data_IF_533225029262
#
_entry.id   IF_533225029262
#
_cell.length_a   1.000
_cell.length_b   1.000
_cell.length_c   1.000
_cell.angle_alpha   90.00
_cell.angle_beta   90.00
_cell.angle_gamma   90.00
#
_symmetry.space_group_name_H-M   'P 1'
#
loop_
_entity.id
_entity.type
_entity.pdbx_description
1 polymer ?
#
# COMPACT_ATOMS: atom_id res chain seq x y z
N UNK A 1 -30.08 -26.82 64.98
CA UNK A 1 -30.21 -27.36 63.63
C UNK A 1 -30.24 -26.17 62.44
N UNK A 2 -28.90 -25.61 61.54
CA UNK A 2 -29.10 -24.57 60.62
C UNK A 2 -28.23 -25.16 59.30
N UNK A 3 -28.54 -25.42 58.18
CA UNK A 3 -27.81 -25.79 57.29
C UNK A 3 -27.71 -24.82 56.59
N UNK A 4 -26.38 -23.99 56.35
CA UNK A 4 -25.76 -23.15 55.14
C UNK A 4 -26.13 -23.76 54.10
N UNK A 5 -26.40 -23.50 53.07
CA UNK A 5 -26.31 -23.19 51.79
C UNK A 5 -25.39 -22.42 51.40
N UNK A 6 -24.17 -23.07 50.78
CA UNK A 6 -23.02 -22.37 49.49
C UNK A 6 -23.16 -22.24 48.39
N UNK A 7 -23.88 -21.41 47.96
CA UNK A 7 -24.12 -21.60 46.74
C UNK A 7 -22.78 -20.33 46.01
N UNK A 8 -22.18 -21.72 44.92
CA UNK A 8 -21.07 -21.38 44.28
C UNK A 8 -21.15 -20.68 42.77
N UNK A 9 -20.93 -19.61 42.65
CA UNK A 9 -21.10 -18.51 41.43
C UNK A 9 -19.81 -18.96 40.51
N UNK A 10 -20.77 -19.88 39.38
CA UNK A 10 -19.37 -19.69 38.31
C UNK A 10 -19.14 -19.16 37.76
N UNK A 11 -18.42 -18.40 37.31
CA UNK A 11 -18.09 -16.80 36.52
C UNK A 11 -17.03 -17.17 35.31
N UNK A 12 -18.50 -17.72 34.34
CA UNK A 12 -18.30 -17.67 33.42
C UNK A 12 -17.31 -16.09 32.62
N UNK A 13 -15.93 -16.17 32.52
CA UNK A 13 -14.82 -15.73 31.88
C UNK A 13 -15.59 -15.67 30.04
N UNK A 14 -15.32 -15.13 29.79
CA UNK A 14 -15.64 -14.41 28.22
C UNK A 14 -14.04 -14.94 27.72
N UNK A 15 -14.34 -15.91 27.07
CA UNK A 15 -13.22 -16.15 26.15
C UNK A 15 -12.60 -15.54 25.48
N UNK A 16 -11.02 -15.04 25.42
CA UNK A 16 -10.23 -14.76 24.62
C UNK A 16 -10.69 -15.21 22.72
N UNK A 17 -10.90 -14.21 22.20
CA UNK A 17 -11.05 -14.21 20.66
C UNK A 17 -9.39 -14.66 20.37
N UNK A 18 -8.99 -15.67 19.88
CA UNK A 18 -7.95 -16.22 19.41
C UNK A 18 -7.62 -16.25 17.96
N UNK A 19 -7.99 -15.39 17.53
CA UNK A 19 -7.32 -15.04 15.62
C UNK A 19 -7.52 -13.64 14.87
N UNK A 20 -6.79 -13.07 15.64
CA UNK A 20 -6.69 -11.59 15.16
C UNK A 20 -4.82 -11.54 14.41
N UNK A 21 -5.16 -11.87 13.51
CA UNK A 21 -3.24 -12.01 12.69
C UNK A 21 -3.18 -10.90 12.30
N UNK A 22 -2.20 -10.11 13.11
CA UNK A 22 -1.51 -8.72 12.52
C UNK A 22 -1.54 -8.63 11.21
N UNK A 23 -2.82 -8.18 10.63
CA UNK A 23 -2.51 -7.71 9.28
C UNK A 23 -1.73 -6.93 8.37
N UNK A 24 -0.66 -6.30 9.53
CA UNK A 24 0.12 -5.21 9.30
C UNK A 24 -0.43 -3.92 9.10
N UNK A 25 -1.70 -3.83 9.22
CA UNK A 25 -2.99 -2.43 8.68
C UNK A 25 -3.67 -2.27 9.93
N UNK A 26 -3.38 -0.64 10.22
CA UNK A 26 -4.12 -0.38 11.38
C UNK A 26 -4.88 0.98 10.82
N UNK A 27 -6.14 1.09 11.32
CA UNK A 27 -6.93 1.74 11.06
C UNK A 27 -7.75 2.96 11.84
N UNK A 28 -7.44 4.29 11.36
CA UNK A 28 -7.40 5.48 12.64
C UNK A 28 -9.30 6.13 11.95
N UNK A 29 -10.31 5.47 12.36
CA UNK A 29 -11.23 6.32 11.78
C UNK A 29 -11.47 7.92 12.33
N UNK A 30 -10.87 8.26 13.47
CA UNK A 30 -10.94 10.02 14.26
C UNK A 30 -10.09 10.46 12.66
N UNK A 31 -9.12 10.30 12.43
CA UNK A 31 -8.05 10.88 11.75
C UNK A 31 -8.42 10.28 10.18
N UNK A 32 -8.94 9.05 9.73
CA UNK A 32 -9.41 8.87 8.59
C UNK A 32 -8.12 8.31 7.69
N UNK A 33 -7.67 7.88 8.62
CA UNK A 33 -6.18 7.49 7.84
C UNK A 33 -5.87 6.00 8.13
N UNK A 34 -5.19 5.42 7.13
CA UNK A 34 -4.65 3.48 7.21
C UNK A 34 -2.88 3.64 7.39
N UNK A 35 -2.54 2.97 8.22
CA UNK A 35 -0.98 2.95 8.66
C UNK A 35 -0.77 1.14 8.36
N UNK A 36 0.21 0.88 7.60
CA UNK A 36 0.47 -0.02 6.92
C UNK A 36 1.91 -0.20 7.33
N UNK A 37 2.58 -1.39 7.81
CA UNK A 37 3.67 -1.62 7.89
C UNK A 37 4.37 -2.00 6.95
N UNK A 38 5.51 -1.13 6.71
CA UNK A 38 6.74 -1.55 5.53
C UNK A 38 7.77 -1.65 5.39
N UNK A 39 8.38 -1.71 4.68
CA UNK A 39 10.19 -1.96 4.37
C UNK A 39 10.68 -0.77 3.35
N UNK A 40 12.06 -0.15 3.32
CA UNK A 40 12.16 0.04 2.03
C UNK A 40 12.42 -0.90 0.99
N UNK A 41 12.18 -1.16 0.29
CA UNK A 41 12.18 -2.16 -0.99
C UNK A 41 13.63 -2.54 -2.06
N UNK A 42 14.33 -3.25 -1.71
CA UNK A 42 15.45 -3.68 -2.75
C UNK A 42 15.46 -2.82 -4.25
N UNK A 43 16.37 -2.13 -4.47
CA UNK A 43 16.18 -1.74 -5.58
C UNK A 43 16.76 -2.75 -6.96
N UNK A 44 17.96 -2.98 -6.20
CA UNK A 44 18.20 -4.37 -7.36
C UNK A 44 18.13 -5.83 -6.46
N UNK A 45 16.87 -6.55 -7.38
CA UNK A 45 16.81 -8.16 -7.02
C UNK A 45 17.75 -8.84 -7.50
N UNK A 46 18.33 -10.17 -6.90
CA UNK A 46 19.46 -11.07 -6.77
C UNK A 46 19.48 -11.59 -8.14
N UNK A 47 18.28 -11.81 -8.53
CA UNK A 47 18.11 -12.93 -9.87
C UNK A 47 17.91 -11.64 -10.94
N UNK A 48 18.39 -10.23 -10.83
CA UNK A 48 18.03 -9.43 -12.39
C UNK A 48 19.75 -8.55 -12.08
N UNK A 49 19.62 -8.54 -13.72
CA UNK A 49 21.28 -7.38 -14.36
C UNK A 49 21.21 -6.10 -13.67
N UNK A 50 19.66 -5.53 -14.11
CA UNK A 50 19.83 -4.44 -13.54
C UNK A 50 18.45 -3.85 -13.02
N UNK A 51 19.15 -2.43 -12.44
CA UNK A 51 17.60 -1.63 -11.78
C UNK A 51 16.96 -1.41 -12.63
N UNK A 52 15.38 -1.55 -12.40
CA UNK A 52 14.60 -0.86 -13.22
C UNK A 52 14.26 0.85 -12.64
N UNK A 53 13.14 1.81 -13.33
CA UNK A 53 12.28 2.71 -13.04
C UNK A 53 11.39 2.00 -12.00
N UNK A 54 11.30 3.35 -10.80
CA UNK A 54 10.19 2.97 -10.57
C UNK A 54 8.35 3.30 -11.33
N UNK A 55 7.77 2.12 -10.61
CA UNK A 55 6.79 2.20 -10.81
C UNK A 55 5.78 1.48 -10.20
N UNK A 56 5.76 1.56 -8.84
CA UNK A 56 5.16 1.20 -7.47
C UNK A 56 5.82 1.79 -6.81
N UNK A 57 4.50 2.80 -5.51
CA UNK A 57 5.16 3.24 -4.31
C UNK A 57 5.21 1.71 -3.65
N UNK A 58 4.45 1.29 -3.68
CA UNK A 58 3.55 -0.16 -2.35
C UNK A 58 3.21 -1.69 -3.11
N UNK A 59 4.57 -2.72 -2.49
CA UNK A 59 3.57 -4.17 -2.99
C UNK A 59 4.13 -4.88 -2.24
N UNK A 60 4.01 -6.57 -2.67
CA UNK A 60 4.49 -7.33 -2.32
C UNK A 60 6.03 -7.33 -2.45
N UNK A 61 6.89 -8.15 -1.68
CA UNK A 61 8.45 -8.69 -1.98
C UNK A 61 8.32 -9.58 -2.75
N UNK A 62 9.27 -9.81 -3.49
CA UNK A 62 10.01 -11.15 -3.85
C UNK A 62 9.84 -11.96 -2.90
N UNK A 63 9.78 -12.89 -3.63
CA UNK A 63 8.80 -13.53 -4.98
C UNK A 63 7.41 -13.28 -5.78
N UNK A 64 6.69 -13.20 -4.17
CA UNK A 64 5.09 -13.08 -3.92
C UNK A 64 4.85 -11.92 -5.09
N UNK A 65 5.38 -10.75 -4.98
CA UNK A 65 4.82 -9.44 -5.63
C UNK A 65 5.39 -9.65 -7.12
N UNK A 66 4.42 -9.65 -8.22
CA UNK A 66 4.44 -9.93 -9.61
C UNK A 66 5.51 -8.03 -10.43
N UNK A 67 6.04 -7.32 -9.67
CA UNK A 67 6.30 -5.99 -9.73
C UNK A 67 7.88 -5.46 -8.33
N UNK A 68 8.37 -6.40 -7.83
CA UNK A 68 8.66 -6.31 -6.63
C UNK A 68 9.95 -5.16 -7.19
N UNK A 69 10.49 -5.50 -8.29
CA UNK A 69 11.79 -5.17 -8.52
C UNK A 69 11.95 -3.37 -8.47
N UNK A 70 10.24 -2.68 -8.84
CA UNK A 70 10.15 -1.87 -9.48
C UNK A 70 9.43 -1.00 -7.96
N UNK A 71 9.71 -1.05 -7.59
CA UNK A 71 8.87 -0.72 -6.08
C UNK A 71 9.26 -0.10 -4.93
N UNK A 72 8.89 1.10 -4.26
CA UNK A 72 9.46 2.08 -3.01
C UNK A 72 9.76 1.30 -2.09
N UNK A 73 8.53 1.13 -1.89
CA UNK A 73 8.10 -0.26 -0.08
C UNK A 73 7.63 -1.35 -0.37
N UNK A 74 8.22 -2.67 0.32
CA UNK A 74 7.44 -3.35 0.31
C UNK A 74 6.10 -3.88 1.92
N UNK A 75 5.59 -4.47 1.56
CA UNK A 75 4.14 -4.47 2.42
C UNK A 75 3.99 -6.47 2.42
N UNK A 76 3.97 -6.87 3.98
CA UNK A 76 3.29 -7.71 3.97
C UNK A 76 1.98 -8.59 4.06
N UNK A 77 1.07 -6.82 4.15
CA UNK A 77 -0.43 -7.13 3.76
C UNK A 77 -1.02 -7.31 2.91
N UNK A 78 -2.36 -8.09 2.45
CA UNK A 78 -2.85 -8.13 1.78
C UNK A 78 -3.54 -6.59 0.91
N UNK A 79 -3.14 -6.48 -0.63
CA UNK A 79 -4.12 -5.38 -0.63
C UNK A 79 -6.01 -5.66 -0.23
N UNK A 80 -6.22 -6.24 -0.41
CA UNK A 80 -7.78 -6.74 -0.38
C UNK A 80 -7.77 -6.38 1.32
N UNK A 81 -7.21 -6.18 2.07
CA UNK A 81 -7.46 -6.16 3.56
C UNK A 81 -6.51 -4.43 3.76
N UNK A 82 -6.08 -3.66 2.76
CA UNK A 82 -6.23 -2.11 2.94
C UNK A 82 -7.20 -1.62 2.33
N UNK A 83 -7.75 -2.43 0.87
CA UNK A 83 -9.09 -1.74 0.86
C UNK A 83 -10.30 -1.88 1.65
N UNK A 84 -10.41 -3.17 2.54
CA UNK A 84 -11.40 -2.39 3.50
C UNK A 84 -10.93 -1.80 4.33
N UNK A 85 -9.56 -1.60 4.74
CA UNK A 85 -10.02 -0.67 6.13
C UNK A 85 -9.88 1.23 5.34
N UNK A 86 -9.49 1.27 3.83
CA UNK A 86 -9.64 2.76 3.32
C UNK A 86 -11.35 2.82 3.63
N UNK A 87 -12.17 1.43 3.03
CA UNK A 87 -13.55 1.74 3.19
C UNK A 87 -14.37 1.86 4.60
N UNK A 88 -13.43 1.37 5.55
CA UNK A 88 -13.39 1.64 6.63
C UNK A 88 -13.35 3.06 7.60
N UNK A 89 -13.04 3.83 6.61
CA UNK A 89 -12.38 5.19 6.73
C UNK A 89 -13.31 6.55 6.35
N UNK A 90 -14.15 5.26 5.34
CA UNK A 90 -15.21 6.02 4.35
C UNK A 90 -15.19 6.28 2.96
N UNK A 91 -14.24 5.71 2.70
CA UNK A 91 -14.45 6.14 1.28
C UNK A 91 -14.57 4.87 0.30
N UNK A 92 -15.01 5.29 -0.77
CA UNK A 92 -15.36 4.52 -1.73
C UNK A 92 -14.54 4.42 -2.81
N UNK A 93 -14.19 2.82 -3.32
CA UNK A 93 -13.55 3.00 -4.93
C UNK A 93 -14.07 3.31 -5.93
N UNK A 94 -12.92 3.74 -6.66
CA UNK A 94 -13.57 4.50 -7.64
C UNK A 94 -13.21 3.20 -8.79
N UNK A 95 -12.42 3.30 -9.80
CA UNK A 95 -12.21 2.38 -11.46
C UNK A 95 -10.85 2.83 -11.12
N UNK A 96 -10.28 1.69 -11.73
CA UNK A 96 -8.29 1.57 -11.88
C UNK A 96 -8.47 1.48 -13.24
N UNK A 97 -7.34 2.22 -13.84
CA UNK A 97 -6.84 2.45 -14.96
C UNK A 97 -5.88 1.09 -15.78
N UNK A 98 -5.44 1.29 -16.94
CA UNK A 98 -4.92 0.57 -18.00
C UNK A 98 -4.49 1.07 -19.30
N UNK A 99 -3.69 1.07 -19.53
CA UNK A 99 -3.00 1.10 -21.23
C UNK A 99 -3.56 2.97 -21.39
N UNK A 100 -3.00 3.11 -22.42
CA UNK A 100 -3.22 4.45 -23.13
C UNK A 100 -4.64 4.90 -23.36
N UNK A 101 -5.17 6.07 -22.96
CA UNK A 101 -6.26 6.76 -23.27
C UNK A 101 -7.22 6.58 -22.15
N UNK A 102 -6.73 5.61 -21.20
CA UNK A 102 -7.54 5.45 -19.82
C UNK A 102 -6.98 6.39 -18.72
N UNK A 103 -8.08 7.21 -17.27
CA UNK A 103 -8.03 7.40 -16.54
C UNK A 103 -8.16 7.00 -15.30
N UNK A 104 -7.63 7.04 -13.97
CA UNK A 104 -8.00 6.29 -12.64
C UNK A 104 -8.86 7.45 -12.09
N UNK A 105 -9.86 6.62 -11.25
CA UNK A 105 -11.38 7.23 -11.05
C UNK A 105 -11.20 6.47 -9.68
N UNK A 106 -11.44 8.16 -8.59
CA UNK A 106 -11.73 7.64 -7.14
C UNK A 106 -11.77 8.35 -6.56
N UNK A 107 -11.48 8.87 -4.83
CA UNK A 107 -10.77 10.14 -4.07
C UNK A 107 -9.45 10.08 -3.94
N UNK A 108 -9.13 11.44 -3.67
CA UNK A 108 -8.24 11.19 -3.53
C UNK A 108 -7.91 10.94 -1.92
N UNK A 109 -6.14 10.44 -2.11
CA UNK A 109 -6.06 9.86 -0.93
C UNK A 109 -3.85 10.24 -0.84
N UNK A 110 -4.19 10.88 0.33
CA UNK A 110 -2.99 11.26 1.07
C UNK A 110 -1.71 10.38 1.36
N UNK A 111 -0.26 9.84 -0.06
CA UNK A 111 0.29 9.00 0.57
C UNK A 111 1.83 9.35 1.53
N UNK A 112 1.92 9.11 2.51
CA UNK A 112 3.14 9.44 2.93
C UNK A 112 4.05 8.39 3.72
N UNK A 113 5.47 8.43 3.89
CA UNK A 113 6.20 7.15 4.34
C UNK A 113 6.38 8.13 5.61
N UNK A 114 6.70 7.11 6.43
CA UNK A 114 6.72 7.77 8.01
C UNK A 114 8.26 6.70 8.28
N UNK A 115 9.21 7.39 8.66
CA UNK A 115 10.64 6.99 8.90
C UNK A 115 11.23 7.18 10.19
N UNK A 116 11.13 6.36 11.04
CA UNK A 116 11.38 6.35 12.25
C UNK A 116 12.73 7.20 12.58
N UNK A 117 12.39 8.45 13.97
CA UNK A 117 13.69 9.64 13.77
C UNK A 117 14.41 8.88 15.11
N UNK A 118 14.68 7.63 15.52
CA UNK A 118 15.22 7.30 17.07
C UNK A 118 13.96 7.64 18.21
N UNK A 119 14.82 8.25 19.16
CA UNK A 119 13.87 8.97 20.29
C UNK A 119 12.97 10.51 19.57
N UNK A 120 12.84 10.44 18.70
CA UNK A 120 12.14 11.94 18.12
C UNK A 120 11.10 11.66 17.15
N UNK A 121 10.31 12.61 16.48
CA UNK A 121 8.76 12.56 15.58
C UNK A 121 9.69 11.59 14.68
N UNK A 122 8.73 10.38 14.10
CA UNK A 122 8.63 10.23 13.00
C UNK A 122 9.08 11.05 11.44
N UNK A 123 9.99 10.87 10.73
CA UNK A 123 10.11 12.00 9.50
C UNK A 123 8.92 11.90 8.36
N UNK A 124 7.77 12.16 8.02
CA UNK A 124 7.25 12.49 7.28
C UNK A 124 7.74 12.61 5.63
N UNK A 125 7.38 11.79 4.75
CA UNK A 125 8.24 11.78 3.56
C UNK A 125 6.48 11.44 2.58
N UNK A 126 6.42 12.56 1.75
CA UNK A 126 5.79 12.76 0.39
C UNK A 126 6.55 11.86 -1.13
N UNK A 127 5.61 11.86 -1.94
CA UNK A 127 5.90 11.15 -3.27
C UNK A 127 7.00 12.19 -3.94
N UNK A 128 6.73 13.42 -3.45
CA UNK A 128 7.69 14.54 -4.04
C UNK A 128 9.02 14.66 -3.63
N UNK A 129 9.21 13.98 -2.30
CA UNK A 129 10.26 13.73 -1.68
C UNK A 129 11.27 12.41 -2.25
N UNK A 130 10.51 11.46 -2.06
CA UNK A 130 11.17 9.95 -1.98
C UNK A 130 11.16 9.66 -3.24
N UNK A 131 10.70 10.43 -4.81
CA UNK A 131 10.72 9.84 -5.62
C UNK A 131 11.33 11.27 -6.65
N UNK A 132 12.16 10.77 -7.61
CA UNK A 132 13.03 11.54 -8.50
C UNK A 132 12.99 11.20 -9.36
N UNK A 133 13.36 12.27 -10.62
CA UNK A 133 14.26 11.53 -11.84
C UNK A 133 15.59 11.55 -11.75
N UNK A 134 16.24 10.82 -11.55
CA UNK A 134 17.45 9.75 -11.41
C UNK A 134 18.68 10.67 -12.76
N UNK A 135 18.27 11.46 -13.92
CA UNK A 135 18.89 12.62 -14.67
C UNK A 135 19.17 13.47 -14.49
N UNK A 136 17.48 14.49 -14.52
CA UNK A 136 17.29 15.98 -13.60
C UNK A 136 17.27 16.28 -11.94
N UNK A 137 17.55 15.37 -11.38
CA UNK A 137 17.44 14.98 -9.90
C UNK A 137 15.61 15.93 -9.47
N UNK A 138 15.09 16.49 -10.58
CA UNK A 138 13.50 16.93 -9.86
C UNK A 138 12.58 16.22 -9.13
N UNK A 139 11.95 16.45 -8.17
CA UNK A 139 11.41 15.78 -7.14
C UNK A 139 9.74 15.50 -8.28
N UNK A 140 9.37 14.34 -8.16
CA UNK A 140 8.25 14.18 -8.69
C UNK A 140 6.97 15.26 -8.53
N UNK A 141 6.31 15.13 -9.35
CA UNK A 141 5.29 16.33 -9.11
C UNK A 141 4.48 16.71 -8.36
N UNK A 142 3.95 17.82 -7.53
CA UNK A 142 2.82 17.51 -6.44
C UNK A 142 1.67 17.84 -6.48
N UNK A 143 1.33 18.56 -8.31
CA UNK A 143 0.62 17.83 -8.65
C UNK A 143 -0.62 16.32 -8.80
N UNK A 144 0.57 15.81 -9.11
CA UNK A 144 0.12 14.47 -8.88
C UNK A 144 -0.48 13.75 -7.80
N UNK A 145 -1.95 13.66 -8.16
CA UNK A 145 -2.88 13.07 -7.40
C UNK A 145 -2.72 11.43 -7.31
N UNK A 146 -3.26 10.64 -6.22
CA UNK A 146 -3.03 9.26 -5.81
C UNK A 146 -5.07 9.00 -5.54
N UNK A 147 -5.08 8.16 -6.04
CA UNK A 147 -6.59 7.99 -5.65
C UNK A 147 -7.20 6.67 -5.16
N UNK A 148 -8.07 6.23 -4.15
CA UNK A 148 -8.25 4.74 -4.22
C UNK A 148 -9.48 4.62 -5.29
N UNK A 149 -8.78 3.47 -6.25
CA UNK A 149 -9.61 2.94 -7.34
C UNK A 149 -9.87 1.67 -7.00
N UNK A 150 -10.11 0.90 -6.03
CA UNK A 150 -10.11 -0.26 -5.86
C UNK A 150 -9.19 -1.53 -6.89
N UNK A 151 -9.55 -2.30 -7.09
CA UNK A 151 -8.89 -3.09 -8.01
C UNK A 151 -10.21 -3.66 -8.94
N UNK A 152 -9.47 -4.42 -10.25
CA UNK A 152 -10.34 -5.65 -11.12
C UNK A 152 -10.21 -6.71 -10.41
N UNK A 153 -11.22 -7.02 -10.78
CA UNK A 153 -11.13 -9.22 -10.43
C UNK A 153 -10.70 -9.65 -11.75
N UNK A 154 -9.72 -10.34 -11.54
CA UNK A 154 -8.77 -10.78 -12.41
C UNK A 154 -8.90 -12.79 -12.50
N UNK A 155 -8.76 -13.12 -13.24
CA UNK A 155 -8.23 -14.36 -13.42
C UNK A 155 -7.05 -14.95 -13.08
N UNK A 156 -6.51 -15.86 -12.29
CA UNK A 156 -5.61 -16.19 -12.12
C UNK A 156 -4.55 -16.88 -13.45
N UNK A 157 -4.95 -17.90 -14.35
CA UNK A 157 -4.81 -18.87 -15.35
C UNK A 157 -5.70 -18.75 -16.11
N UNK A 158 -5.91 -18.77 -17.76
CA UNK A 158 -7.07 -19.48 -18.15
C UNK A 158 -7.76 -20.64 -17.92
N UNK A 159 -6.98 -21.64 -17.59
CA UNK A 159 -7.38 -23.01 -16.68
C UNK A 159 -8.59 -23.00 -15.09
N UNK A 160 -7.76 -21.77 -14.58
CA UNK A 160 -8.70 -21.34 -13.51
C UNK A 160 -9.67 -20.55 -13.47
N UNK A 161 -11.03 -20.51 -14.01
CA UNK A 161 -12.32 -19.94 -14.50
C UNK A 161 -12.49 -18.82 -12.90
N UNK A 162 -11.88 -19.13 -11.99
CA UNK A 162 -12.65 -18.36 -10.62
C UNK A 162 -11.74 -17.15 -10.51
N UNK A 163 -12.72 -16.07 -10.86
CA UNK A 163 -11.86 -14.84 -10.26
C UNK A 163 -11.64 -14.63 -8.70
N UNK A 164 -10.02 -13.87 -8.95
CA UNK A 164 -9.72 -13.59 -7.35
C UNK A 164 -9.73 -11.98 -7.33
N UNK A 165 -9.62 -11.23 -6.34
CA UNK A 165 -9.32 -9.96 -6.58
C UNK A 165 -8.15 -8.98 -7.02
N UNK A 166 -8.10 -8.47 -8.34
CA UNK A 166 -6.44 -9.03 -9.07
C UNK A 166 -5.33 -8.27 -8.27
N UNK A 167 -5.48 -7.16 -7.41
CA UNK A 167 -4.27 -6.59 -6.21
C UNK A 167 -3.51 -7.64 -5.49
N UNK A 168 -5.10 -8.70 -4.87
CA UNK A 168 -4.14 -9.53 -4.34
C UNK A 168 -3.69 -10.79 -5.14
N UNK A 169 -3.80 -11.17 -6.29
CA UNK A 169 -2.90 -11.61 -7.19
C UNK A 169 -1.51 -11.24 -7.13
N UNK A 170 -1.37 -9.68 -7.89
CA UNK A 170 -0.33 -9.35 -8.41
C UNK A 170 0.47 -8.73 -7.18
N UNK A 171 -0.07 -8.58 -6.13
CA UNK A 171 0.29 -8.03 -4.80
C UNK A 171 0.76 -6.61 -5.15
N UNK A 172 0.14 -6.06 -6.10
CA UNK A 172 0.55 -4.52 -6.00
C UNK A 172 -0.73 -3.91 -5.33
N UNK A 173 -0.16 -2.75 -4.34
CA UNK A 173 -1.11 -1.92 -3.65
C UNK A 173 -1.24 -0.15 -4.28
N UNK A 174 -0.31 0.26 -4.35
CA UNK A 174 0.15 1.43 -5.23
C UNK A 174 0.70 1.79 -6.47
N UNK A 175 0.04 1.72 -7.80
CA UNK A 175 0.71 2.00 -8.63
C UNK A 175 0.61 3.66 -9.23
N UNK A 176 2.02 3.70 -9.69
CA UNK A 176 2.15 5.37 -10.10
C UNK A 176 1.80 5.64 -11.89
N UNK A 177 2.16 4.81 -12.48
CA UNK A 177 1.59 4.55 -13.85
C UNK A 177 0.46 3.47 -14.17
N UNK A 178 -0.67 3.69 -15.17
CA UNK A 178 -1.51 2.69 -15.62
C UNK A 178 -1.00 1.66 -16.33
N UNK A 179 -0.05 0.70 -16.11
CA UNK A 179 0.45 -0.45 -16.37
C UNK A 179 -0.14 -1.62 -15.76
N UNK A 180 -1.25 -1.34 -14.85
CA UNK A 180 -1.92 -2.58 -14.31
C UNK A 180 -3.34 -2.15 -13.60
N UNK A 181 -3.88 -2.52 -13.68
CA UNK A 181 -5.58 -2.48 -12.95
C UNK A 181 -5.62 -3.32 -12.11
N UNK A 182 -4.74 -3.92 -11.40
CA UNK A 182 -4.48 -5.20 -10.72
C UNK A 182 -4.20 -4.22 -9.38
N UNK A 183 -4.09 -3.08 -8.98
CA UNK A 183 -3.55 -2.37 -7.74
C UNK A 183 -5.47 -1.82 -6.94
N UNK A 184 -4.40 -1.35 -5.28
CA UNK A 184 -5.82 -1.03 -5.07
C UNK A 184 -5.88 0.74 -5.14
N UNK A 185 -4.85 1.19 -5.41
CA UNK A 185 -4.80 2.92 -5.64
C UNK A 185 -3.89 2.90 -6.77
N UNK A 186 -4.10 4.63 -7.62
CA UNK A 186 -3.61 4.79 -8.53
C UNK A 186 -3.31 6.12 -8.81
N UNK A 187 -2.06 6.66 -9.53
CA UNK A 187 -1.65 7.86 -9.45
C UNK A 187 -2.63 8.70 -10.84
N UNK A 188 -2.86 9.52 -10.92
CA UNK A 188 -3.61 10.19 -11.49
C UNK A 188 -2.68 10.70 -13.12
N UNK A 189 -1.52 10.19 -13.43
CA UNK A 189 -0.91 9.84 -13.98
C UNK A 189 -1.60 9.21 -15.10
N UNK A 190 -1.20 9.22 -16.49
CA UNK A 190 -1.87 8.19 -17.62
C UNK A 190 -0.31 7.84 -18.38
N UNK A 191 -0.49 7.05 -19.48
CA UNK A 191 0.50 6.05 -20.35
C UNK A 191 1.46 7.20 -20.83
N UNK A 192 0.94 8.78 -21.48
CA UNK A 192 1.32 9.83 -22.34
C UNK A 192 2.64 9.75 -21.11
N UNK A 193 2.50 10.34 -20.05
CA UNK A 193 3.68 10.77 -18.94
C UNK A 193 4.99 9.54 -18.41
N UNK A 194 4.30 8.32 -18.70
CA UNK A 194 5.15 6.98 -18.14
C UNK A 194 6.51 7.13 -18.98
N UNK A 195 6.48 7.34 -20.83
CA UNK A 195 7.59 7.59 -21.27
C UNK A 195 8.43 8.41 -21.14
N UNK A 196 8.56 9.53 -20.41
CA UNK A 196 9.32 10.69 -20.14
C UNK A 196 9.50 10.89 -18.42
N UNK A 197 8.68 10.29 -18.18
CA UNK A 197 9.43 10.13 -16.52
C UNK A 197 9.48 8.87 -15.66
N UNK A 198 10.75 8.54 -15.86
CA UNK A 198 11.76 7.61 -15.50
C UNK A 198 11.97 7.86 -14.14
N UNK A 199 11.27 7.33 -12.76
CA UNK A 199 11.45 7.51 -11.48
C UNK A 199 12.48 6.90 -10.78
N UNK A 200 13.10 7.11 -9.75
CA UNK A 200 14.06 6.13 -8.86
C UNK A 200 13.61 6.97 -7.25
N UNK A 201 14.25 6.13 -6.51
CA UNK A 201 14.06 6.61 -5.17
C UNK A 201 15.23 7.75 -4.64
N UNK A 202 14.68 8.88 -3.77
CA UNK A 202 15.37 9.59 -3.27
C UNK A 202 16.67 8.93 -2.15
N UNK A 203 18.12 8.43 -2.44
CA UNK A 203 18.87 7.86 -1.26
C UNK A 203 19.16 8.99 0.01
N UNK A 204 19.15 10.15 -0.47
CA UNK A 204 19.95 11.27 0.24
C UNK A 204 18.34 11.21 1.62
N UNK A 205 16.80 10.58 1.29
CA UNK A 205 16.00 11.10 2.22
C UNK A 205 15.58 9.99 2.82
N UNK A 206 15.33 8.59 1.83
CA UNK A 206 14.83 7.28 2.52
C UNK A 206 16.17 6.53 2.82
N UNK A 207 15.42 6.02 4.02
CA UNK A 207 16.55 5.07 4.60
C UNK A 207 17.31 3.53 4.09
N UNK A 208 18.06 3.37 4.49
CA UNK A 208 18.67 2.06 3.67
C UNK A 208 17.59 0.99 3.39
N UNK A 209 17.38 0.31 2.51
CA UNK A 209 17.01 -1.23 2.11
C UNK A 209 17.22 -2.08 3.25
N UNK A 210 15.35 -2.53 2.87
CA UNK A 210 15.12 -3.25 5.04
C UNK A 210 14.86 -2.73 5.82
N UNK A 211 14.93 -1.43 5.89
CA UNK A 211 14.55 -0.52 7.01
C UNK A 211 13.37 -0.36 7.09
N UNK A 212 12.61 -0.73 8.22
CA UNK A 212 10.95 -0.72 8.72
C UNK A 212 10.63 0.30 8.38
N UNK A 213 9.59 0.81 8.02
CA UNK A 213 9.13 1.98 8.19
C UNK A 213 7.31 1.69 7.92
N UNK A 214 6.59 3.00 8.14
CA UNK A 214 5.01 2.69 8.22
C UNK A 214 4.71 3.14 6.97
N UNK A 215 3.52 2.89 5.66
CA UNK A 215 2.92 3.51 4.77
C UNK A 215 2.00 4.20 5.31
N UNK A 216 1.64 5.21 5.52
CA UNK A 216 0.06 6.06 5.94
C UNK A 216 -0.44 6.50 4.37
N UNK A 217 -1.57 5.91 4.42
CA UNK A 217 -2.86 6.72 3.84
C UNK A 217 -3.86 7.25 4.35
N UNK A 218 -4.09 8.53 4.04
CA UNK A 218 -5.04 9.72 4.35
C UNK A 218 -5.94 9.95 3.47
N UNK A 219 -7.14 10.04 3.66
CA UNK A 219 -8.53 10.37 3.05
C UNK A 219 -7.84 12.04 2.89
N UNK A 220 -8.21 12.38 1.62
CA UNK A 220 -7.59 14.10 1.27
C UNK A 220 -8.76 14.88 1.87
N UNK A 221 -9.09 15.89 2.67
CA UNK A 221 -9.33 17.02 3.23
C UNK A 221 -9.97 17.29 2.29
N UNK A 222 -11.63 17.52 2.58
CA UNK A 222 -12.04 18.01 1.56
C UNK A 222 -11.58 19.91 1.30
#
# INVERSE_FOLDING_TARGET
>A
MRRLLLFTFLALSPGLHADDKKTGVTVDKEKKSVTIDAKIAPRKLANLTEVYPIELIAGWPHPKGKKAHETVVTIDADPSAVHKALEEVGLKPGKPAKGEGTESAGPDVTITIEVPAGDGPAKKLTPDKFLIDPKTKKPFPKSVKFRFTGSVMSQESPDKPEKKYGADLSGTLIAIFPVTDETVLQSSLTMKEEKYLKLETNKDLLPKEGTAVKLVLEAAGK
#
